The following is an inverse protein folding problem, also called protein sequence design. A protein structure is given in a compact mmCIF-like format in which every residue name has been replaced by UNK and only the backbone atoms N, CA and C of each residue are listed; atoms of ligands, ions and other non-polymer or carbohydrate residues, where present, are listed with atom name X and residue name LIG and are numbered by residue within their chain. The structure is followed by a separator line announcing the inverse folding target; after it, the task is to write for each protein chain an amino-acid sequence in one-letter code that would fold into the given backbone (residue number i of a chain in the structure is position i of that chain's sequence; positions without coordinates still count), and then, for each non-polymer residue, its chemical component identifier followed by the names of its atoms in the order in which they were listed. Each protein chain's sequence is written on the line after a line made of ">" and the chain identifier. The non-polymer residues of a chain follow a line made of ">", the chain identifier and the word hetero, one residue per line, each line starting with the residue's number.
data_IF_112791807174
#
_entry.id   IF_112791807174
#
_cell.length_a   1.000
_cell.length_b   1.000
_cell.length_c   1.000
_cell.angle_alpha   90.00
_cell.angle_beta   90.00
_cell.angle_gamma   90.00
#
_symmetry.space_group_name_H-M   'P 1'
#
loop_
_entity.id
_entity.type
_entity.pdbx_description
1 polymer ?
#
# COMPACT_ATOMS: atom_id res chain seq x y z
N UNK A 1 4.08 -23.65 6.94
CA UNK A 1 5.25 -22.99 6.26
C UNK A 1 4.43 -21.28 5.81
N UNK A 2 4.40 -21.68 4.89
CA UNK A 2 3.66 -20.72 4.79
C UNK A 2 2.74 -19.84 4.79
N UNK A 3 1.87 -19.96 5.53
CA UNK A 3 1.02 -19.78 6.64
C UNK A 3 1.29 -19.11 8.27
N UNK A 4 2.78 -20.05 8.33
CA UNK A 4 2.89 -19.61 9.17
C UNK A 4 4.25 -17.93 9.37
N UNK A 5 4.70 -18.41 8.11
CA UNK A 5 5.45 -16.73 7.53
C UNK A 5 3.93 -15.77 7.81
N UNK A 6 2.92 -15.81 7.35
CA UNK A 6 1.70 -14.61 6.96
C UNK A 6 1.29 -14.69 8.58
N UNK A 7 1.24 -15.25 9.58
CA UNK A 7 1.42 -15.30 11.29
C UNK A 7 2.49 -14.56 11.77
N UNK A 8 3.67 -14.80 11.66
CA UNK A 8 4.87 -14.29 12.18
C UNK A 8 4.90 -12.33 11.29
N UNK A 9 4.72 -12.28 9.76
CA UNK A 9 4.64 -11.29 9.09
C UNK A 9 3.53 -10.03 10.05
N UNK A 10 2.48 -10.33 10.19
CA UNK A 10 1.18 -9.93 10.91
C UNK A 10 1.76 -9.17 12.35
N UNK A 11 2.52 -10.22 12.88
CA UNK A 11 3.08 -9.68 13.97
C UNK A 11 3.91 -8.48 13.99
N UNK A 12 4.69 -8.54 13.13
CA UNK A 12 5.95 -7.41 13.20
C UNK A 12 4.80 -6.39 12.11
N UNK A 13 3.74 -6.18 11.87
CA UNK A 13 3.12 -5.39 10.96
C UNK A 13 2.48 -4.58 12.56
N UNK A 14 2.58 -5.74 13.72
CA UNK A 14 1.55 -4.79 14.68
C UNK A 14 2.72 -4.06 15.95
N UNK A 15 4.02 -4.89 15.70
CA UNK A 15 4.96 -4.24 16.53
C UNK A 15 5.13 -2.53 15.99
N UNK A 16 5.51 -2.82 14.44
CA UNK A 16 5.77 -1.40 13.56
C UNK A 16 4.50 -0.68 13.95
N UNK A 17 3.27 -0.67 13.90
CA UNK A 17 2.19 0.07 14.13
C UNK A 17 2.22 0.57 15.61
N UNK A 18 2.58 -0.36 16.50
CA UNK A 18 2.44 0.23 17.42
C UNK A 18 3.81 0.87 18.22
N UNK A 19 4.84 0.68 17.04
CA UNK A 19 5.88 2.03 17.73
C UNK A 19 5.67 2.76 16.96
N UNK A 20 5.01 2.67 15.99
CA UNK A 20 4.54 4.21 14.96
C UNK A 20 3.67 5.51 15.68
N UNK A 21 2.54 4.50 16.55
CA UNK A 21 1.71 5.33 17.43
C UNK A 21 2.09 6.44 18.76
N UNK A 22 3.21 6.25 18.65
CA UNK A 22 4.38 7.26 19.52
C UNK A 22 4.81 8.36 18.53
N UNK A 23 4.82 8.71 17.58
CA UNK A 23 5.45 9.70 15.87
C UNK A 23 3.97 10.16 16.19
N UNK A 24 4.27 12.29 16.05
CA UNK A 24 3.33 13.03 16.09
C UNK A 24 2.49 12.73 14.91
N UNK A 25 3.49 12.52 13.91
CA UNK A 25 3.22 12.74 12.67
C UNK A 25 2.29 11.30 12.21
N UNK A 26 2.47 10.84 12.27
CA UNK A 26 1.73 9.02 12.56
C UNK A 26 0.16 9.56 13.13
N UNK A 27 0.44 10.02 14.39
CA UNK A 27 -0.70 10.22 14.90
C UNK A 27 -1.92 11.35 14.56
N UNK A 28 -1.56 12.82 14.13
CA UNK A 28 -2.25 13.55 13.46
C UNK A 28 -2.56 13.02 11.81
N UNK A 29 -1.78 11.82 11.44
CA UNK A 29 -2.09 11.58 10.00
C UNK A 29 -3.20 10.70 10.26
N UNK A 30 -3.36 9.64 10.96
CA UNK A 30 -4.27 8.98 11.67
C UNK A 30 -5.90 9.80 12.14
N UNK A 31 -5.72 11.14 12.66
CA UNK A 31 -6.55 11.64 13.33
C UNK A 31 -7.22 12.60 12.02
N UNK A 32 -6.42 13.10 11.06
CA UNK A 32 -6.93 13.36 9.79
C UNK A 32 -7.39 12.41 9.16
N UNK A 33 -7.71 10.78 8.43
CA UNK A 33 -7.95 9.99 8.06
C UNK A 33 -9.45 9.85 8.64
N UNK A 34 -8.86 9.67 10.22
CA UNK A 34 -10.66 9.55 11.00
C UNK A 34 -11.55 10.66 10.82
N UNK A 35 -11.01 11.72 9.83
CA UNK A 35 -11.87 12.84 10.35
C UNK A 35 -12.57 13.22 8.67
N UNK A 36 -11.89 12.36 7.53
CA UNK A 36 -12.52 12.03 5.94
C UNK A 36 -13.85 11.35 6.12
N UNK A 37 -14.18 11.93 4.83
CA UNK A 37 -15.41 11.20 4.53
C UNK A 37 -15.60 9.65 4.62
N UNK A 38 -16.79 9.04 4.62
CA UNK A 38 -17.15 7.70 5.25
C UNK A 38 -16.46 6.93 3.86
N UNK A 39 -16.63 7.50 2.72
CA UNK A 39 -16.58 6.53 1.40
C UNK A 39 -15.34 7.23 0.96
N UNK A 40 -14.24 7.87 0.94
CA UNK A 40 -13.37 8.30 0.74
C UNK A 40 -11.84 7.19 0.96
N UNK A 41 -11.20 6.74 0.18
CA UNK A 41 -10.43 6.12 0.60
C UNK A 41 -9.10 6.45 1.58
N UNK A 42 -8.95 7.72 2.04
CA UNK A 42 -8.03 8.31 2.67
C UNK A 42 -8.62 8.02 4.20
N UNK A 43 -9.88 7.77 4.66
CA UNK A 43 -10.84 7.08 6.15
C UNK A 43 -10.04 5.83 6.45
N UNK A 44 -9.03 4.89 5.40
CA UNK A 44 -9.11 3.52 5.64
C UNK A 44 -7.55 3.77 6.53
N UNK A 45 -7.49 2.27 7.09
CA UNK A 45 -6.72 2.42 7.95
C UNK A 45 -5.14 1.93 7.01
N UNK A 46 -4.29 2.57 6.28
CA UNK A 46 -3.31 2.06 5.47
C UNK A 46 -2.09 1.30 6.17
N UNK A 47 -1.62 1.49 7.42
CA UNK A 47 -0.71 0.49 8.33
C UNK A 47 -1.04 -0.77 7.74
N UNK A 48 -2.16 -1.20 8.76
CA UNK A 48 -2.36 -2.47 9.55
C UNK A 48 -2.08 -2.66 10.74
N UNK A 49 -2.52 -3.83 11.04
CA UNK A 49 -2.18 -4.30 12.85
C UNK A 49 -2.85 -5.57 12.95
N UNK A 50 -2.27 -5.97 13.87
CA UNK A 50 -2.77 -7.82 14.50
C UNK A 50 -4.48 -7.64 13.97
N UNK A 51 -5.46 -6.78 14.76
CA UNK A 51 -6.59 -6.42 14.88
C UNK A 51 -7.23 -6.25 13.51
N UNK A 52 -6.61 -5.60 12.12
CA UNK A 52 -7.16 -5.39 11.33
C UNK A 52 -6.70 -6.31 10.11
N UNK A 53 -5.81 -7.26 10.37
CA UNK A 53 -5.15 -8.45 9.55
C UNK A 53 -5.51 -9.54 10.37
N UNK A 54 -6.48 -10.15 11.56
CA UNK A 54 -6.32 -11.14 11.94
C UNK A 54 -7.21 -12.06 11.27
N UNK A 55 -8.98 -11.68 10.57
CA UNK A 55 -9.59 -12.19 9.37
C UNK A 55 -8.56 -13.06 8.51
N UNK A 56 -7.60 -11.98 7.96
CA UNK A 56 -7.03 -12.70 6.93
C UNK A 56 -6.09 -13.60 6.95
N UNK A 57 -5.14 -13.07 8.81
CA UNK A 57 -4.19 -14.32 8.80
C UNK A 57 -4.49 -15.65 9.13
N UNK A 58 -6.26 -15.68 10.03
CA UNK A 58 -6.17 -16.91 10.00
C UNK A 58 -7.32 -17.71 8.76
N UNK A 59 -7.40 -16.87 7.78
CA UNK A 59 -7.61 -17.82 6.73
C UNK A 59 -7.17 -18.38 6.08
N UNK A 60 -7.41 -19.61 5.37
CA UNK A 60 -6.35 -20.99 4.95
C UNK A 60 -6.43 -20.85 3.76
N UNK A 61 -7.23 -19.54 3.08
CA UNK A 61 -6.61 -19.53 1.67
C UNK A 61 -6.57 -17.59 1.49
N UNK A 62 -5.29 -17.35 2.88
CA UNK A 62 -4.79 -15.87 2.95
C UNK A 62 -3.62 -15.97 1.87
N UNK A 63 -2.87 -16.68 1.74
CA UNK A 63 -2.00 -16.89 0.52
C UNK A 63 -2.54 -16.77 -0.64
N UNK A 64 -3.36 -17.10 -1.14
CA UNK A 64 -4.34 -17.05 -2.01
C UNK A 64 -4.63 -15.67 -2.91
N UNK A 65 -5.25 -15.62 -1.24
CA UNK A 65 -5.74 -14.09 -1.33
C UNK A 65 -5.00 -12.85 -2.00
N UNK A 66 -3.98 -12.99 -1.14
CA UNK A 66 -2.71 -12.56 -0.94
C UNK A 66 -2.33 -12.14 -2.33
N UNK A 67 -2.00 -13.34 -3.12
CA UNK A 67 -1.13 -13.58 -4.36
C UNK A 67 -1.86 -13.19 -5.63
N UNK A 68 -3.47 -13.43 -5.19
CA UNK A 68 -4.52 -13.12 -6.11
C UNK A 68 -4.79 -11.03 -6.34
N UNK A 69 -4.75 -10.68 -4.56
CA UNK A 69 -4.48 -9.27 -4.84
C UNK A 69 -2.83 -8.77 -5.36
N UNK A 70 -1.90 -9.23 -4.86
CA UNK A 70 -0.67 -8.73 -5.33
C UNK A 70 -0.57 -8.61 -7.19
N UNK A 71 -0.69 -10.33 -7.41
CA UNK A 71 -1.14 -10.06 -9.04
C UNK A 71 -2.19 -9.25 -9.94
N UNK A 72 -2.86 -8.49 -9.06
CA UNK A 72 -4.22 -7.84 -9.99
C UNK A 72 -3.98 -6.56 -9.37
N UNK A 73 -3.06 -6.14 -8.43
CA UNK A 73 -2.98 -4.42 -7.79
C UNK A 73 -1.71 -3.81 -8.09
N UNK A 74 -0.81 -4.83 -8.14
CA UNK A 74 0.80 -4.47 -8.15
C UNK A 74 1.47 -4.57 -9.08
N UNK A 75 1.28 -5.80 -9.77
CA UNK A 75 1.81 -6.57 -10.59
C UNK A 75 1.41 -6.05 -12.09
N UNK A 76 1.13 -5.00 -12.29
CA UNK A 76 0.52 -3.92 -13.31
C UNK A 76 1.50 -3.31 -14.20
N UNK A 77 2.34 -3.66 -15.21
CA UNK A 77 3.31 -2.80 -15.58
C UNK A 77 3.71 -1.59 -16.28
N UNK A 78 2.11 -1.11 -16.13
CA UNK A 78 1.82 0.30 -16.77
C UNK A 78 1.57 1.17 -15.31
N UNK A 79 1.52 0.66 -13.95
CA UNK A 79 1.84 1.21 -12.52
C UNK A 79 3.17 0.95 -11.93
N UNK A 80 4.01 0.61 -12.34
CA UNK A 80 5.35 0.09 -11.85
C UNK A 80 6.70 1.45 -12.42
N UNK A 81 7.33 1.57 -11.88
CA UNK A 81 8.65 2.43 -12.22
C UNK A 81 9.69 1.49 -11.22
N UNK A 82 10.66 1.65 -12.80
CA UNK A 82 12.08 1.00 -11.76
C UNK A 82 13.08 1.71 -11.94
N UNK A 83 14.04 1.86 -11.04
CA UNK A 83 15.14 2.60 -10.94
C UNK A 83 16.48 1.72 -10.51
N UNK A 84 17.33 1.59 -11.61
CA UNK A 84 18.71 0.97 -11.42
C UNK A 84 19.70 1.73 -11.13
N UNK A 85 20.53 1.80 -10.64
CA UNK A 85 21.50 2.17 -10.02
C UNK A 85 22.84 0.73 -10.29
N UNK A 86 24.06 1.18 -11.08
CA UNK A 86 24.99 0.00 -10.81
C UNK A 86 26.23 0.54 -12.10
N UNK A 87 27.17 0.46 -11.20
CA UNK A 87 28.66 0.68 -11.87
C UNK A 87 28.83 -0.12 -13.46
N UNK A 88 27.83 -0.60 -14.11
CA UNK A 88 27.93 -1.11 -15.33
C UNK A 88 27.49 0.00 -16.35
N UNK A 89 28.22 0.19 -17.55
CA UNK A 89 27.60 0.50 -18.45
C UNK A 89 25.92 0.75 -18.79
N UNK A 90 25.00 1.92 -19.51
CA UNK A 90 23.66 2.18 -19.40
C UNK A 90 23.51 0.63 -20.67
N UNK A 91 24.29 0.20 -21.54
CA UNK A 91 23.70 -0.99 -22.54
C UNK A 91 23.07 -2.14 -22.00
N UNK A 92 23.99 -2.72 -20.78
CA UNK A 92 24.25 -3.34 -20.00
C UNK A 92 23.66 -3.59 -19.32
N UNK A 93 23.14 -2.73 -18.09
CA UNK A 93 21.84 -1.95 -17.39
C UNK A 93 20.30 -2.33 -18.54
N UNK A 94 20.41 -2.02 -19.29
CA UNK A 94 19.38 -1.82 -20.10
C UNK A 94 18.70 -3.49 -20.49
N UNK A 95 19.95 -4.00 -21.13
CA UNK A 95 19.93 -5.24 -21.78
C UNK A 95 19.23 -6.28 -20.29
N UNK A 96 19.98 -5.99 -19.04
CA UNK A 96 19.26 -6.82 -17.92
C UNK A 96 17.78 -6.26 -17.64
N UNK A 97 17.51 -4.91 -17.47
CA UNK A 97 16.03 -4.70 -17.52
C UNK A 97 14.97 -5.06 -18.76
N UNK A 98 15.45 -5.30 -19.77
CA UNK A 98 14.86 -5.92 -20.82
C UNK A 98 14.53 -7.39 -20.40
N UNK A 99 15.65 -8.29 -20.45
CA UNK A 99 15.66 -9.98 -19.85
C UNK A 99 14.60 -9.97 -18.80
N UNK A 100 14.43 -8.91 -17.53
CA UNK A 100 13.85 -9.41 -16.65
C UNK A 100 12.61 -9.29 -16.32
N UNK A 101 12.26 -7.71 -17.07
CA UNK A 101 10.97 -6.89 -16.52
C UNK A 101 9.81 -7.33 -17.88
N UNK A 102 11.02 -7.17 -19.11
CA UNK A 102 9.71 -7.26 -20.31
C UNK A 102 9.10 -8.40 -20.88
N UNK A 103 9.15 -9.25 -19.99
CA UNK A 103 8.14 -10.83 -19.91
C UNK A 103 6.78 -10.59 -18.77
N UNK A 104 7.19 -9.02 -18.17
CA UNK A 104 5.74 -8.64 -17.86
C UNK A 104 4.78 -8.77 -18.44
N UNK A 105 3.39 -9.39 -18.31
CA UNK A 105 2.66 -9.41 -19.57
C UNK A 105 1.28 -8.16 -19.03
N UNK A 106 1.14 -7.36 -19.99
CA UNK A 106 0.43 -5.76 -19.85
C UNK A 106 -0.49 -6.53 -19.45
N UNK A 107 -0.90 -5.43 -18.53
CA UNK A 107 -2.51 -6.12 -17.75
C UNK A 107 -3.74 -5.54 -18.54
N UNK A 108 -4.82 -5.93 -18.98
CA UNK A 108 -5.89 -5.22 -18.72
C UNK A 108 -6.72 -4.36 -17.75
N UNK A 109 -6.03 -4.80 -16.09
CA UNK A 109 -6.90 -3.96 -15.14
C UNK A 109 -6.30 -2.66 -15.41
N UNK A 110 -7.33 -1.78 -15.12
CA UNK A 110 -7.41 -0.17 -15.14
C UNK A 110 -7.00 -0.10 -13.57
N UNK A 111 -6.28 0.86 -13.42
CA UNK A 111 -5.24 1.55 -12.43
C UNK A 111 -6.42 2.25 -11.67
N UNK A 112 -6.28 2.01 -10.30
CA UNK A 112 -7.77 3.08 -9.61
C UNK A 112 -7.35 4.33 -9.86
N UNK A 113 -8.78 5.12 -10.13
CA UNK A 113 -8.97 6.31 -10.57
C UNK A 113 -9.57 7.08 -9.52
N UNK A 114 -8.59 8.12 -9.09
CA UNK A 114 -8.99 8.87 -7.63
C UNK A 114 -9.19 10.12 -8.20
N UNK A 115 -9.10 10.25 -9.40
CA UNK A 115 -9.32 11.73 -9.92
C UNK A 115 -10.53 12.86 -9.13
N UNK A 116 -11.55 11.87 -9.30
CA UNK A 116 -12.81 12.28 -8.70
C UNK A 116 -12.64 12.77 -7.07
N UNK A 117 -11.81 12.41 -6.41
CA UNK A 117 -11.74 12.14 -4.79
C UNK A 117 -10.62 13.42 -4.23
N UNK A 118 -10.82 14.27 -5.02
CA UNK A 118 -10.11 15.54 -4.22
C UNK A 118 -10.38 16.07 -3.43
N UNK A 119 -11.50 16.15 -2.93
CA UNK A 119 -11.76 16.56 -1.33
C UNK A 119 -11.98 15.45 -0.45
N UNK A 120 -11.05 15.02 0.39
CA UNK A 120 -11.33 14.11 1.43
C UNK A 120 -12.09 14.52 2.94
N UNK A 121 -12.35 16.14 3.51
CA UNK A 121 -12.55 16.26 4.05
C UNK A 121 -14.18 17.34 3.92
N UNK A 122 -14.88 17.45 5.11
CA UNK A 122 -16.09 18.26 5.11
C UNK A 122 -15.36 19.58 5.67
N UNK A 123 -14.77 20.50 4.73
CA UNK A 123 -13.86 21.82 5.18
C UNK A 123 -14.59 22.96 6.39
N UNK A 124 -16.13 22.77 5.68
CA UNK A 124 -16.86 23.43 7.03
C UNK A 124 -16.98 23.02 8.52
N UNK A 125 -16.40 21.94 8.63
CA UNK A 125 -16.14 21.33 10.45
C UNK A 125 -15.35 21.81 10.50
N UNK A 126 -14.18 22.53 10.14
CA UNK A 126 -12.62 23.09 10.67
C UNK A 126 -12.78 24.50 10.69
N UNK A 127 -12.14 24.74 11.81
CA UNK A 127 -12.31 26.02 12.09
C UNK A 127 -10.63 27.08 11.34
N UNK A 128 -11.01 27.88 10.36
CA UNK A 128 -9.73 28.74 9.97
C UNK A 128 -8.98 29.57 11.45
N UNK A 129 -7.88 29.04 11.24
CA UNK A 129 -6.91 29.60 12.53
C UNK A 129 -6.55 31.03 11.15
N UNK A 130 -6.82 32.40 11.79
CA UNK A 130 -5.84 33.43 11.32
C UNK A 130 -4.98 33.13 12.35
N UNK A 131 -4.00 33.54 11.46
CA UNK A 131 -2.42 33.94 12.35
C UNK A 131 -1.82 35.27 11.71
#
# INVERSE_FOLDING_TARGET
>A
MLSETIFDQVQVIDEESTIAQFDDHYRASRLLAHLAKENHPIRNFSWGNKKSLKEFASNVNSTTILKQLVKDRYCIPEGMNLVMISDESFRVMQQRVERLFCLMKRSYKILPDYIGLKEPWHTDNFQKFHL
#
